data_IF_936850680827
#
_entry.id   IF_936850680827
#
_cell.length_a   1.000
_cell.length_b   1.000
_cell.length_c   1.000
_cell.angle_alpha   90.00
_cell.angle_beta   90.00
_cell.angle_gamma   90.00
#
_symmetry.space_group_name_H-M   'P 1'
#
loop_
_entity.id
_entity.type
_entity.pdbx_description
1 polymer ?
#
# COMPACT_ATOMS: atom_id res chain seq x y z
N UNK A 1 -20.85 -8.50 -1.78
CA UNK A 1 -19.93 -9.38 -1.47
C UNK A 1 -18.30 -9.32 -1.92
N UNK A 2 -17.36 -9.24 -1.35
CA UNK A 2 -15.83 -8.60 -1.81
C UNK A 2 -15.54 -8.78 -2.94
N UNK A 3 -15.58 -10.04 -3.18
CA UNK A 3 -15.01 -10.85 -4.42
C UNK A 3 -16.38 -10.15 -5.55
N UNK A 4 -17.87 -9.35 -5.52
CA UNK A 4 -18.35 -9.33 -6.59
C UNK A 4 -17.70 -7.67 -6.67
N UNK A 5 -17.09 -7.05 -5.59
CA UNK A 5 -17.02 -5.91 -5.70
C UNK A 5 -15.57 -5.75 -6.74
N UNK A 6 -14.39 -6.55 -6.05
CA UNK A 6 -13.25 -6.89 -6.88
C UNK A 6 -13.72 -7.33 -8.62
N UNK A 7 -14.53 -7.64 -8.88
CA UNK A 7 -15.37 -8.05 -10.13
C UNK A 7 -15.46 -6.64 -10.80
N UNK A 8 -16.49 -6.37 -10.07
CA UNK A 8 -17.06 -4.95 -11.15
C UNK A 8 -16.12 -3.73 -11.18
N UNK A 9 -15.07 -3.84 -9.96
CA UNK A 9 -13.97 -2.61 -10.22
C UNK A 9 -12.35 -3.03 -10.70
N UNK A 10 -12.79 -4.22 -11.11
CA UNK A 10 -11.35 -4.60 -11.36
C UNK A 10 -10.31 -4.04 -10.69
N UNK A 11 -10.41 -4.56 -9.10
CA UNK A 11 -9.47 -4.18 -8.58
C UNK A 11 -8.96 -5.90 -8.10
N UNK A 12 -7.60 -5.52 -7.06
CA UNK A 12 -7.17 -6.46 -6.93
C UNK A 12 -7.13 -6.94 -5.47
N UNK A 13 -7.54 -8.64 -5.08
CA UNK A 13 -7.85 -8.96 -3.70
C UNK A 13 -7.02 -9.83 -3.40
N UNK A 14 -6.54 -9.39 -2.13
CA UNK A 14 -5.60 -10.38 -0.65
C UNK A 14 -6.47 -11.26 0.24
N UNK A 15 -6.10 -12.41 -0.38
CA UNK A 15 -6.67 -13.53 0.65
C UNK A 15 -5.74 -14.08 1.68
N UNK A 16 -5.79 -14.43 2.62
CA UNK A 16 -5.50 -15.47 3.72
C UNK A 16 -6.02 -16.52 3.52
N UNK A 17 -5.60 -17.56 4.02
CA UNK A 17 -5.44 -18.85 3.93
C UNK A 17 -5.23 -19.56 5.60
N UNK A 18 -6.54 -20.23 6.24
CA UNK A 18 -5.84 -20.75 7.49
C UNK A 18 -4.98 -21.52 7.44
N UNK A 19 -4.46 -22.18 6.21
CA UNK A 19 -2.91 -22.87 6.14
C UNK A 19 -1.89 -22.62 7.07
N UNK A 20 -1.44 -23.17 7.45
CA UNK A 20 -0.01 -23.69 7.74
C UNK A 20 1.17 -24.32 7.71
N UNK A 21 2.26 -23.45 7.35
CA UNK A 21 3.58 -24.32 7.07
C UNK A 21 3.97 -25.88 8.14
N UNK A 22 4.94 -26.68 7.67
CA UNK A 22 5.63 -27.11 8.98
C UNK A 22 6.43 -27.13 10.28
N UNK A 23 6.63 -25.90 10.53
CA UNK A 23 6.68 -24.97 11.16
C UNK A 23 5.38 -24.30 11.85
N UNK A 24 4.23 -24.35 11.61
CA UNK A 24 3.29 -23.67 12.09
C UNK A 24 3.06 -21.95 11.50
N UNK A 25 3.62 -21.85 11.24
CA UNK A 25 3.31 -19.94 10.46
C UNK A 25 2.40 -20.38 9.38
N UNK A 26 1.61 -18.97 9.14
CA UNK A 26 0.36 -19.12 8.41
C UNK A 26 1.42 -19.13 7.00
N UNK A 27 1.19 -19.70 5.64
CA UNK A 27 1.84 -19.13 4.54
C UNK A 27 1.03 -17.95 4.10
N UNK A 28 1.86 -17.39 2.76
CA UNK A 28 1.89 -15.71 2.45
C UNK A 28 0.51 -15.91 1.98
N UNK A 29 -0.17 -14.02 1.81
CA UNK A 29 -1.36 -14.02 0.80
C UNK A 29 -1.26 -14.51 -0.34
N UNK A 30 -2.33 -14.30 -0.66
CA UNK A 30 -2.01 -14.98 -2.27
C UNK A 30 -2.75 -13.26 -2.45
N UNK A 31 -2.00 -13.05 -3.86
CA UNK A 31 -2.64 -11.75 -4.41
C UNK A 31 -2.97 -11.95 -5.64
N UNK A 32 -4.45 -11.55 -6.06
CA UNK A 32 -4.60 -11.44 -7.74
C UNK A 32 -5.60 -11.06 -8.04
N UNK A 33 -6.44 -10.94 -9.38
CA UNK A 33 -7.56 -10.44 -9.48
C UNK A 33 -8.50 -11.81 -9.84
N UNK A 34 -10.13 -11.23 -9.05
CA UNK A 34 -10.79 -12.21 -9.39
C UNK A 34 -11.24 -11.74 -10.67
N UNK A 35 -11.68 -13.04 -11.46
CA UNK A 35 -11.99 -13.24 -12.75
C UNK A 35 -13.69 -13.80 -13.40
N UNK A 36 -14.44 -13.67 -11.82
CA UNK A 36 -15.42 -14.13 -11.73
C UNK A 36 -15.96 -15.32 -11.55
N UNK A 37 -14.91 -16.65 -11.92
CA UNK A 37 -15.16 -17.94 -11.65
C UNK A 37 -15.37 -18.32 -10.20
N UNK A 38 -16.53 -18.30 -9.41
CA UNK A 38 -16.96 -18.70 -8.46
C UNK A 38 -18.11 -19.71 -8.12
N UNK A 39 -18.04 -20.96 -7.54
CA UNK A 39 -18.96 -21.80 -7.23
C UNK A 39 -19.11 -21.87 -5.79
N UNK A 40 -19.57 -22.95 -5.55
CA UNK A 40 -20.57 -22.93 -3.94
C UNK A 40 -19.05 -22.90 -3.09
N UNK A 41 -18.66 -23.77 -2.83
CA UNK A 41 -17.30 -24.25 -2.35
C UNK A 41 -15.63 -23.81 -2.68
N UNK A 42 -16.01 -23.36 -3.74
CA UNK A 42 -14.10 -22.58 -3.96
C UNK A 42 -14.35 -20.99 -5.34
N UNK A 43 -13.72 -20.38 -5.26
CA UNK A 43 -13.25 -19.47 -6.47
C UNK A 43 -12.04 -19.61 -7.17
N UNK A 44 -11.96 -19.19 -7.85
CA UNK A 44 -10.71 -18.78 -8.98
C UNK A 44 -10.15 -17.89 -9.19
N UNK A 45 -8.54 -18.01 -8.67
CA UNK A 45 -7.20 -16.61 -8.71
C UNK A 45 -6.22 -17.08 -9.56
N UNK A 46 -6.00 -16.37 -10.42
CA UNK A 46 -5.00 -16.47 -11.25
C UNK A 46 -4.42 -18.24 -11.31
N UNK A 47 -5.44 -18.23 -11.70
CA UNK A 47 -5.87 -20.00 -12.27
C UNK A 47 -5.52 -20.91 -10.98
N UNK A 48 -5.24 -20.35 -10.15
CA UNK A 48 -5.28 -21.12 -8.87
C UNK A 48 -6.98 -21.46 -7.99
N UNK A 49 -7.28 -22.85 -7.39
CA UNK A 49 -8.39 -22.82 -7.21
C UNK A 49 -8.06 -22.86 -5.51
N UNK A 50 -9.19 -22.05 -4.71
CA UNK A 50 -9.10 -21.48 -3.28
C UNK A 50 -10.78 -21.95 -2.96
N UNK A 51 -10.53 -23.24 -1.82
CA UNK A 51 -11.71 -23.39 -0.89
C UNK A 51 -11.99 -21.82 -0.49
N UNK A 52 -13.25 -22.30 -0.22
CA UNK A 52 -14.14 -21.16 0.51
C UNK A 52 -13.74 -21.38 2.33
N UNK A 53 -14.05 -22.79 2.50
CA UNK A 53 -13.85 -23.28 4.39
C UNK A 53 -12.38 -22.84 4.39
N UNK A 54 -11.36 -23.19 3.44
CA UNK A 54 -9.74 -22.22 3.71
C UNK A 54 -9.57 -21.35 4.39
N UNK A 55 -10.38 -20.51 3.71
CA UNK A 55 -10.31 -18.48 3.73
C UNK A 55 -10.41 -18.07 5.01
N UNK A 56 -9.53 -17.54 5.50
CA UNK A 56 -9.82 -16.41 6.73
C UNK A 56 -10.34 -15.71 6.67
N UNK A 57 -9.93 -14.76 5.74
CA UNK A 57 -9.77 -13.26 5.31
C UNK A 57 -9.57 -12.81 4.28
N UNK A 58 -10.45 -12.51 3.22
CA UNK A 58 -10.60 -11.65 2.23
C UNK A 58 -10.32 -10.55 1.99
N UNK A 59 -9.64 -9.39 1.27
CA UNK A 59 -9.75 -7.95 1.44
C UNK A 59 -9.56 -7.39 0.33
N UNK A 60 -10.02 -6.49 -0.12
CA UNK A 60 -9.75 -5.38 -1.73
C UNK A 60 -7.97 -4.85 -1.79
N UNK A 61 -7.47 -5.11 -2.40
CA UNK A 61 -6.24 -4.17 -2.09
C UNK A 61 -6.29 -2.61 -2.44
N UNK A 62 -5.66 -2.11 -1.66
CA UNK A 62 -6.03 -0.73 -1.45
C UNK A 62 -4.44 -0.38 -2.18
N UNK A 63 -4.08 -0.10 -3.48
CA UNK A 63 -3.09 0.85 -3.99
C UNK A 63 -2.94 2.26 -3.70
N UNK A 64 -2.32 2.21 -2.29
CA UNK A 64 -1.81 3.97 -2.17
C UNK A 64 -0.23 4.07 -2.69
N UNK A 65 -0.23 4.90 -3.52
CA UNK A 65 1.01 5.54 -4.43
C UNK A 65 2.01 5.94 -3.14
N UNK A 66 3.11 5.35 -2.86
CA UNK A 66 4.14 5.39 -1.89
C UNK A 66 4.52 6.50 -1.75
N UNK A 67 4.52 7.97 -3.46
CA UNK A 67 4.53 9.01 -2.46
C UNK A 67 3.61 9.93 -2.00
N UNK A 68 2.55 9.28 -1.75
CA UNK A 68 1.01 10.11 -1.38
C UNK A 68 1.33 9.99 0.36
N UNK A 69 2.65 10.27 0.65
CA UNK A 69 2.80 10.47 2.21
C UNK A 69 1.92 11.89 2.59
N UNK A 70 1.22 11.97 2.71
CA UNK A 70 0.67 13.01 3.68
C UNK A 70 1.42 13.07 5.02
N UNK A 71 2.68 14.28 5.24
CA UNK A 71 3.01 14.27 5.90
C UNK A 71 2.62 15.74 7.25
N UNK A 72 1.13 15.35 7.28
CA UNK A 72 0.58 16.47 7.88
C UNK A 72 -0.88 15.91 7.69
N UNK A 73 -1.42 14.98 7.71
CA UNK A 73 -2.73 14.66 7.53
C UNK A 73 -3.30 14.06 9.68
N UNK A 74 -2.06 13.81 10.10
CA UNK A 74 -2.67 13.44 11.50
C UNK A 74 -2.77 14.21 12.33
N UNK A 75 -2.82 15.86 11.57
CA UNK A 75 -3.07 16.77 12.86
C UNK A 75 -4.28 16.61 13.33
N UNK A 76 -5.51 16.38 12.75
CA UNK A 76 -6.78 16.53 13.01
C UNK A 76 -7.63 15.83 13.50
N UNK A 77 -7.08 14.45 14.48
CA UNK A 77 -6.85 13.50 15.31
C UNK A 77 -7.57 14.13 16.86
N UNK A 78 -6.71 15.21 17.02
CA UNK A 78 -7.10 15.91 18.46
C UNK A 78 -7.38 17.05 18.52
N UNK A 79 -8.94 17.23 18.18
CA UNK A 79 -9.19 18.62 19.37
C UNK A 79 -9.10 20.04 18.28
N UNK A 80 -10.37 20.44 18.03
CA UNK A 80 -10.39 22.63 17.91
C UNK A 80 -9.16 23.25 18.11
N UNK A 81 -8.47 23.94 17.34
CA UNK A 81 -8.26 25.24 17.15
C UNK A 81 -7.74 25.79 16.33
N UNK A 82 -8.80 26.57 15.94
CA UNK A 82 -8.53 27.61 14.78
C UNK A 82 -6.96 28.47 14.58
N UNK A 83 -6.53 27.87 14.01
CA UNK A 83 -5.08 28.24 13.20
C UNK A 83 -5.17 29.17 12.04
N UNK A 84 -4.80 30.59 12.36
CA UNK A 84 -4.48 31.70 11.65
C UNK A 84 -3.95 31.02 10.08
N UNK A 85 -4.07 31.08 9.03
CA UNK A 85 -3.27 31.26 8.02
C UNK A 85 -2.41 33.11 8.26
N UNK A 86 -1.28 32.62 8.66
CA UNK A 86 -0.22 33.48 8.38
C UNK A 86 0.80 32.71 7.45
N UNK A 87 1.19 33.24 6.01
CA UNK A 87 1.64 32.76 5.07
C UNK A 87 3.26 32.97 5.39
N UNK A 88 4.12 32.34 5.39
CA UNK A 88 5.29 32.44 5.32
C UNK A 88 5.47 31.44 4.91
N UNK A 89 6.10 31.52 2.72
CA UNK A 89 7.08 30.90 2.24
C UNK A 89 8.60 30.95 2.59
N UNK A 90 9.19 30.64 3.66
CA UNK A 90 10.94 31.00 3.86
C UNK A 90 11.43 30.32 4.31
N UNK A 91 12.30 29.31 3.87
CA UNK A 91 13.33 29.11 4.37
C UNK A 91 13.69 27.85 3.20
N UNK A 92 14.51 28.64 1.88
CA UNK A 92 15.23 27.89 1.03
C UNK A 92 15.93 27.44 1.62
N UNK A 93 16.36 25.97 1.64
CA UNK A 93 17.88 24.94 2.79
C UNK A 93 19.25 26.00 2.32
N UNK A 94 19.53 25.95 2.88
CA UNK A 94 21.13 27.10 2.83
C UNK A 94 22.25 25.93 2.68
N UNK A 95 22.74 25.32 1.83
CA UNK A 95 23.57 24.84 1.44
C UNK A 95 25.09 24.78 2.74
N UNK A 96 25.12 24.14 3.52
CA UNK A 96 26.14 23.98 4.92
C UNK A 96 27.44 23.65 3.94
N UNK A 97 28.16 24.07 3.57
CA UNK A 97 29.90 23.66 3.23
C UNK A 97 30.79 23.78 4.58
N UNK A 98 30.93 22.84 5.51
CA UNK A 98 31.93 22.66 6.25
C UNK A 98 32.92 22.05 5.59
N UNK A 99 34.21 22.13 6.36
CA UNK A 99 35.69 21.48 6.16
C UNK A 99 35.46 19.78 5.61
N UNK A 100 34.26 19.53 5.70
CA UNK A 100 33.91 18.22 4.86
C UNK A 100 33.13 18.02 4.07
N UNK A 101 33.05 18.82 3.51
CA UNK A 101 32.20 19.32 2.04
C UNK A 101 33.00 19.42 0.64
N UNK A 102 32.84 17.76 0.41
CA UNK A 102 32.63 17.88 -1.11
C UNK A 102 31.81 17.99 -2.37
N UNK A 103 32.44 19.10 -2.94
CA UNK A 103 31.61 19.78 -4.56
C UNK A 103 31.78 18.36 -5.36
N UNK A 104 30.50 18.20 -5.95
CA UNK A 104 30.11 17.22 -7.26
C UNK A 104 31.33 17.62 -8.31
N UNK A 105 32.51 16.57 -8.73
CA UNK A 105 33.23 16.89 -10.06
C UNK A 105 31.78 17.08 -11.19
N UNK A 106 31.94 18.51 -11.59
CA UNK A 106 31.44 18.64 -12.93
C UNK A 106 32.13 17.99 -13.73
N UNK A 107 31.74 16.66 -14.29
CA UNK A 107 32.06 15.91 -15.87
C UNK A 107 32.11 17.39 -17.01
N UNK A 108 33.17 17.77 -17.31
CA UNK A 108 33.23 18.32 -18.44
C UNK A 108 33.32 17.78 -19.48
N UNK A 109 32.41 17.61 -20.37
CA UNK A 109 32.11 16.82 -21.38
C UNK A 109 32.52 17.54 -22.14
N UNK A 110 34.15 17.68 -22.67
CA UNK A 110 34.24 18.07 -23.92
C UNK A 110 34.34 17.52 -25.10
#
# INVERSE_FOLDING_TARGET
>A
MILSESFLYHKPVSIQLNTKDEIGRLLDLIEGLFVGEAYEDYFVINDQQIFLPDVRHIEIKKEEKWFNIDYFSNLNSSSNSKIQKDSKIENEIELVKNEYYQPFLENDSR
#
